data_IF_896809745957
#
_entry.id   IF_896809745957
#
_cell.length_a   1.000
_cell.length_b   1.000
_cell.length_c   1.000
_cell.angle_alpha   90.00
_cell.angle_beta   90.00
_cell.angle_gamma   90.00
#
_symmetry.space_group_name_H-M   'P 1'
#
loop_
_entity.id
_entity.type
_entity.pdbx_description
1 polymer ?
#
# COMPACT_ATOMS: atom_id res chain seq x y z
N UNK A 1 -8.65 -1.25 -13.41
CA UNK A 1 -7.31 -1.26 -12.37
C UNK A 1 -8.00 -2.30 -11.40
N UNK A 2 -9.08 -1.72 -10.49
CA UNK A 2 -9.57 -2.64 -9.55
C UNK A 2 -10.00 -3.90 -9.87
N UNK A 3 -10.59 -4.05 -10.96
CA UNK A 3 -10.89 -5.57 -11.45
C UNK A 3 -10.05 -6.53 -11.70
N UNK A 4 -8.78 -5.69 -11.87
CA UNK A 4 -7.54 -6.70 -12.64
C UNK A 4 -6.84 -7.18 -11.18
N UNK A 5 -6.78 -6.72 -10.07
CA UNK A 5 -6.40 -6.93 -9.08
C UNK A 5 -7.92 -7.88 -7.65
N UNK A 6 -8.66 -7.48 -8.41
CA UNK A 6 -9.59 -8.02 -7.56
C UNK A 6 -10.10 -6.92 -6.23
N UNK A 7 -9.90 -5.97 -6.08
CA UNK A 7 -10.11 -5.03 -5.29
C UNK A 7 -11.60 -4.48 -5.08
N UNK A 8 -11.90 -4.38 -3.66
CA UNK A 8 -13.59 -3.54 -3.46
C UNK A 8 -13.48 -2.21 -4.50
N UNK A 9 -14.82 -1.91 -4.53
CA UNK A 9 -15.09 -0.97 -5.12
C UNK A 9 -14.69 0.84 -4.37
N UNK A 10 -14.81 0.39 -2.97
CA UNK A 10 -14.74 1.33 -1.66
C UNK A 10 -13.59 1.56 -1.42
N UNK A 11 -12.03 0.90 -2.11
CA UNK A 11 -10.68 1.03 -2.28
C UNK A 11 -10.53 2.81 -2.67
N UNK A 12 -10.16 2.84 -1.36
CA UNK A 12 -9.70 4.56 -1.61
C UNK A 12 -8.68 5.06 -3.07
N UNK A 13 -9.03 6.25 -4.03
CA UNK A 13 -8.04 6.35 -4.66
C UNK A 13 -6.15 6.59 -3.98
N UNK A 14 -6.42 7.15 -3.18
CA UNK A 14 -5.05 7.35 -2.47
C UNK A 14 -3.95 6.08 -2.26
N UNK A 15 -4.55 4.55 -1.90
CA UNK A 15 -3.97 3.52 -2.69
C UNK A 15 -3.05 3.68 -3.58
N UNK A 16 -4.28 3.55 -4.93
CA UNK A 16 -3.53 3.55 -6.09
C UNK A 16 -2.29 4.42 -6.63
N UNK A 17 -2.77 5.85 -6.65
CA UNK A 17 -2.05 6.29 -6.77
C UNK A 17 -0.37 7.09 -5.49
N UNK A 18 -0.72 6.52 -4.08
CA UNK A 18 0.64 6.55 -3.25
C UNK A 18 1.56 6.24 -3.53
N UNK A 19 2.56 6.49 -3.62
CA UNK A 19 3.79 5.53 -3.44
C UNK A 19 3.57 4.51 -3.29
N UNK A 20 4.51 3.84 -3.39
CA UNK A 20 4.59 1.99 -3.27
C UNK A 20 5.18 2.10 -1.57
N UNK A 21 6.46 3.38 -1.40
CA UNK A 21 6.97 3.29 0.14
C UNK A 21 5.92 4.17 0.63
N UNK A 22 4.96 4.81 0.79
CA UNK A 22 3.72 5.04 1.54
C UNK A 22 2.82 3.78 1.75
N UNK A 23 3.33 3.06 1.00
CA UNK A 23 2.03 1.77 1.14
C UNK A 23 0.78 1.91 0.02
N UNK A 24 1.08 2.43 -1.05
CA UNK A 24 0.42 1.88 -2.37
C UNK A 24 0.55 1.58 -3.39
N UNK A 25 -0.09 1.38 -4.62
CA UNK A 25 0.37 0.89 -5.64
C UNK A 25 1.36 2.08 -6.66
N UNK A 26 1.54 3.17 -6.32
CA UNK A 26 2.40 3.63 -7.14
C UNK A 26 2.29 4.11 -8.59
N UNK A 27 0.90 3.77 -9.08
CA UNK A 27 -0.19 4.02 -9.98
C UNK A 27 -0.13 5.47 -10.84
N UNK A 28 0.87 5.96 -11.71
CA UNK A 28 0.07 7.16 -12.16
C UNK A 28 -1.12 7.69 -12.50
N UNK A 29 -1.60 8.48 -11.82
CA UNK A 29 -2.85 9.46 -12.17
C UNK A 29 -2.39 10.48 -13.19
N UNK A 30 -3.01 9.97 -14.53
CA UNK A 30 -2.89 10.57 -15.46
C UNK A 30 -3.76 11.97 -15.88
N UNK A 31 -5.11 12.40 -14.88
CA UNK A 31 -5.62 13.23 -14.98
C UNK A 31 -5.06 14.73 -14.43
N UNK A 32 -4.04 14.26 -13.47
CA UNK A 32 -3.31 15.00 -12.82
C UNK A 32 -1.54 15.27 -13.86
N UNK A 33 -1.17 13.81 -13.61
CA UNK A 33 0.64 13.57 -14.38
C UNK A 33 0.48 13.76 -15.86
N UNK A 34 -0.39 14.17 -17.02
CA UNK A 34 -0.48 14.13 -18.10
C UNK A 34 -0.19 15.92 -18.31
N UNK A 35 -0.75 16.71 -17.55
CA UNK A 35 -0.65 18.30 -17.62
C UNK A 35 0.60 18.65 -16.86
N UNK A 36 1.19 17.99 -15.89
CA UNK A 36 2.53 18.12 -14.99
C UNK A 36 3.56 17.31 -16.10
N UNK A 37 3.33 16.66 -16.98
CA UNK A 37 4.22 15.95 -17.98
C UNK A 37 4.34 17.28 -19.35
N UNK A 38 3.28 17.32 -19.70
CA UNK A 38 3.58 18.60 -20.73
C UNK A 38 4.07 19.93 -20.24
N UNK A 39 3.74 20.24 -19.10
CA UNK A 39 4.16 21.00 -18.46
C UNK A 39 5.61 20.67 -18.40
N UNK A 40 6.04 19.99 -18.02
CA UNK A 40 7.76 19.89 -18.09
C UNK A 40 8.58 19.82 -19.55
N UNK A 41 7.48 18.98 -20.33
CA UNK A 41 7.72 19.23 -21.65
C UNK A 41 8.34 20.58 -22.64
N UNK A 42 7.24 21.45 -22.38
CA UNK A 42 7.32 22.32 -22.79
C UNK A 42 8.09 23.42 -22.23
N UNK A 43 8.46 23.13 -21.00
CA UNK A 43 9.41 24.29 -20.18
C UNK A 43 11.02 23.83 -20.67
N UNK A 44 11.26 22.33 -20.71
CA UNK A 44 12.20 21.98 -21.50
C UNK A 44 12.43 22.06 -23.17
N UNK A 45 11.69 22.58 -23.26
CA UNK A 45 11.79 22.42 -24.47
C UNK A 45 12.21 24.01 -24.68
N UNK A 46 11.37 25.32 -23.99
CA UNK A 46 11.75 26.29 -24.01
C UNK A 46 13.19 26.64 -23.24
N UNK A 47 13.46 25.87 -22.93
CA UNK A 47 15.19 26.07 -21.87
C UNK A 47 16.23 25.63 -23.21
N UNK A 48 15.79 24.63 -23.74
CA UNK A 48 16.58 24.28 -24.73
C UNK A 48 17.01 24.89 -26.12
N UNK A 49 15.83 25.13 -26.74
CA UNK A 49 15.83 25.67 -28.00
C UNK A 49 16.21 27.08 -28.01
N UNK A 50 17.13 27.06 -29.08
CA UNK A 50 17.40 28.78 -29.33
C UNK A 50 16.53 29.07 -30.59
N UNK A 51 15.87 28.65 -30.58
CA UNK A 51 14.52 28.83 -32.28
C UNK A 51 13.66 29.93 -31.47
N UNK A 52 13.06 31.46 -31.44
CA UNK A 52 12.56 32.39 -30.73
C UNK A 52 10.99 31.68 -31.46
N UNK A 53 10.77 30.84 -32.45
CA UNK A 53 9.13 30.75 -32.79
C UNK A 53 8.81 29.74 -31.52
N UNK A 54 9.62 28.28 -31.60
CA UNK A 54 9.90 27.39 -30.49
C UNK A 54 9.58 27.81 -28.74
N UNK A 55 10.11 29.01 -28.68
CA UNK A 55 10.12 29.96 -27.47
C UNK A 55 8.52 30.10 -27.45
N UNK A 56 7.71 30.76 -28.63
CA UNK A 56 6.65 31.52 -28.30
C UNK A 56 5.63 30.49 -28.20
N UNK A 57 5.98 29.35 -29.18
CA UNK A 57 4.89 28.37 -28.72
C UNK A 57 4.25 27.85 -27.72
N UNK A 58 5.56 27.58 -27.23
CA UNK A 58 5.53 26.80 -25.90
C UNK A 58 5.33 27.56 -24.57
N UNK A 59 5.87 28.72 -24.62
CA UNK A 59 5.22 29.91 -23.74
C UNK A 59 3.89 30.27 -23.90
N UNK A 60 2.85 30.32 -25.07
CA UNK A 60 1.47 30.85 -25.69
C UNK A 60 0.79 29.26 -24.85
N UNK A 61 0.88 28.24 -25.20
CA UNK A 61 0.39 26.95 -24.55
C UNK A 61 0.16 27.03 -23.28
N UNK A 62 1.60 27.41 -22.57
CA UNK A 62 1.56 27.24 -21.05
C UNK A 62 0.87 28.19 -20.43
N UNK A 63 0.56 29.62 -20.69
CA UNK A 63 -0.27 30.24 -20.47
C UNK A 63 -1.59 29.96 -20.78
N UNK A 64 -2.23 29.37 -21.76
CA UNK A 64 -3.55 28.95 -22.01
C UNK A 64 -4.29 27.95 -21.42
N UNK A 65 -3.10 27.11 -20.96
CA UNK A 65 -3.65 25.79 -20.33
C UNK A 65 -3.44 26.43 -18.24
N UNK A 66 -3.26 27.65 -18.60
CA UNK A 66 -3.20 28.37 -17.08
C UNK A 66 -1.67 28.26 -16.06
N UNK A 67 -0.50 27.97 -16.49
CA UNK A 67 0.32 27.81 -16.14
C UNK A 67 1.46 28.69 -15.90
N UNK A 68 1.58 28.75 -14.59
CA UNK A 68 3.01 29.71 -14.56
C UNK A 68 4.38 29.12 -14.84
N UNK A 69 5.15 30.33 -15.48
CA UNK A 69 6.53 28.91 -15.80
C UNK A 69 7.41 29.18 -14.47
N UNK A 70 7.03 30.06 -13.23
CA UNK A 70 7.95 29.93 -12.01
C UNK A 70 6.74 29.37 -10.96
N UNK A 71 5.59 28.81 -11.53
CA UNK A 71 4.98 27.65 -10.01
C UNK A 71 5.09 26.41 -10.93
N UNK A 72 5.66 25.73 -10.08
CA UNK A 72 5.52 23.75 -10.32
C UNK A 72 4.12 23.53 -10.11
N UNK A 73 3.55 23.22 -11.29
CA UNK A 73 2.03 22.38 -11.10
C UNK A 73 2.07 21.28 -9.99
N UNK A 74 1.60 21.91 -9.09
CA UNK A 74 0.66 21.15 -7.92
C UNK A 74 0.37 19.49 -8.45
N UNK A 75 1.72 18.73 -7.86
CA UNK A 75 1.12 16.93 -7.33
C UNK A 75 0.14 16.81 -6.48
N UNK A 76 -0.86 16.07 -7.32
CA UNK A 76 -1.62 15.74 -5.78
C UNK A 76 -0.91 15.02 -4.99
N UNK A 77 -1.32 14.99 -3.64
CA UNK A 77 -0.50 14.77 -2.31
C UNK A 77 -0.96 13.19 -1.83
N UNK A 78 -1.19 12.20 -2.72
CA UNK A 78 -1.58 11.14 -2.68
C UNK A 78 -1.46 10.09 -1.35
N UNK A 79 0.01 10.60 -1.41
CA UNK A 79 0.27 9.94 0.26
C UNK A 79 -0.08 10.21 1.17
N UNK A 80 -1.00 12.11 1.59
CA UNK A 80 -1.18 11.93 2.53
C UNK A 80 -2.95 11.87 2.56
N UNK A 81 -3.59 11.81 1.14
CA UNK A 81 -4.98 11.16 1.58
C UNK A 81 -4.58 9.73 1.45
N UNK A 82 -3.59 8.94 1.40
CA UNK A 82 -4.04 7.57 1.46
C UNK A 82 -4.14 7.45 3.32
N UNK A 83 -2.95 8.24 4.05
CA UNK A 83 -3.16 7.60 5.36
C UNK A 83 -3.74 8.23 6.31
N UNK A 84 -4.71 9.32 5.47
CA UNK A 84 -5.90 9.55 6.06
C UNK A 84 -7.24 8.98 5.78
N UNK A 85 -7.18 7.86 5.56
CA UNK A 85 -7.83 6.78 5.24
C UNK A 85 -7.55 6.00 6.37
N UNK A 86 -8.72 5.09 6.68
CA UNK A 86 -9.44 3.70 7.71
C UNK A 86 -8.25 2.70 7.09
N UNK A 87 -8.00 2.55 5.85
CA UNK A 87 -7.32 1.58 5.19
C UNK A 87 -5.99 2.09 5.72
N UNK A 88 -5.40 3.37 5.12
CA UNK A 88 -3.89 3.48 5.07
C UNK A 88 -3.66 4.22 6.16
N UNK A 89 -3.71 4.19 7.30
CA UNK A 89 -3.40 5.15 8.43
C UNK A 89 -2.82 4.17 9.04
N UNK A 90 -3.30 2.43 9.10
CA UNK A 90 -1.69 1.96 9.56
C UNK A 90 -0.50 1.74 8.75
N UNK A 91 -0.27 2.69 7.80
CA UNK A 91 0.92 2.64 6.52
C UNK A 91 1.41 4.23 7.24
N UNK A 92 1.33 4.64 8.06
CA UNK A 92 1.68 5.78 8.28
C UNK A 92 3.57 5.33 8.93
N UNK A 93 4.43 6.17 7.98
CA UNK A 93 5.71 6.11 8.53
C UNK A 93 6.32 4.83 7.31
N UNK A 94 5.93 4.16 6.83
CA UNK A 94 6.42 3.14 5.86
C UNK A 94 7.07 4.06 5.32
N UNK A 95 7.52 5.33 4.54
CA UNK A 95 8.35 5.57 3.44
C UNK A 95 9.54 5.26 4.05
N UNK A 96 9.76 5.35 5.25
CA UNK A 96 10.90 4.87 6.28
C UNK A 96 11.69 3.63 5.71
N UNK A 97 10.73 2.68 5.65
CA UNK A 97 10.77 1.43 5.08
C UNK A 97 10.80 0.91 3.48
N UNK A 98 11.87 1.42 2.78
CA UNK A 98 11.68 0.41 1.31
C UNK A 98 11.41 -1.14 1.29
N UNK A 99 11.73 -1.58 1.94
CA UNK A 99 11.62 -2.92 2.56
C UNK A 99 10.16 -3.60 2.33
N UNK A 100 9.31 -2.60 3.03
CA UNK A 100 8.16 -3.21 3.09
C UNK A 100 6.94 -3.12 2.37
N UNK A 101 7.13 -2.18 1.23
CA UNK A 101 6.43 -2.40 -0.67
C UNK A 101 7.35 -2.73 -1.50
N UNK A 102 8.62 -3.05 -1.13
CA UNK A 102 9.83 -3.05 -2.22
C UNK A 102 8.95 -3.87 -3.45
N UNK A 103 8.32 -5.28 -3.00
CA UNK A 103 8.20 -6.25 -3.75
C UNK A 103 6.79 -5.70 -4.41
N UNK A 104 6.40 -4.71 -4.28
CA UNK A 104 4.62 -4.44 -5.44
C UNK A 104 5.80 -3.49 -6.29
N UNK A 105 7.03 -3.32 -6.21
CA UNK A 105 7.67 -2.39 -7.53
C UNK A 105 8.49 -3.78 -8.17
N UNK A 106 8.48 -5.01 -7.66
CA UNK A 106 9.26 -6.49 -8.02
C UNK A 106 9.14 -7.04 -9.07
N UNK A 107 7.50 -6.51 -8.45
CA UNK A 107 6.25 -7.66 -9.20
C UNK A 107 6.10 -8.77 -9.07
N UNK A 108 5.06 -10.17 -9.30
CA UNK A 108 4.98 -11.42 -8.75
C UNK A 108 6.07 -12.22 -9.28
N UNK A 109 7.17 -11.81 -9.50
CA UNK A 109 8.21 -13.06 -9.83
C UNK A 109 8.62 -13.55 -8.41
N UNK A 110 8.27 -13.60 -7.63
CA UNK A 110 8.31 -14.34 -6.08
C UNK A 110 6.92 -15.20 -5.61
N UNK A 111 5.78 -14.75 -6.50
CA UNK A 111 4.90 -15.39 -6.08
C UNK A 111 3.85 -15.69 -7.21
N UNK A 112 2.97 -16.56 -7.10
CA UNK A 112 1.67 -17.03 -8.21
C UNK A 112 0.85 -15.43 -8.38
N UNK A 113 0.19 -15.71 -9.34
CA UNK A 113 -0.96 -14.46 -9.99
C UNK A 113 -2.24 -14.11 -8.54
N UNK A 114 -2.41 -15.28 -8.10
CA UNK A 114 -3.55 -15.55 -6.34
C UNK A 114 -2.48 -14.96 -5.62
N UNK A 115 -1.45 -15.22 -5.23
CA UNK A 115 -0.91 -14.93 -3.82
C UNK A 115 -0.58 -13.20 -4.05
N UNK A 116 -0.04 -12.71 -5.90
CA UNK A 116 0.09 -11.41 -5.68
C UNK A 116 -1.03 -10.47 -5.31
N UNK A 117 -2.26 -10.91 -6.05
CA UNK A 117 -3.80 -10.53 -5.50
C UNK A 117 -4.05 -10.04 -4.00
N UNK A 118 -3.24 -11.43 -3.42
CA UNK A 118 -4.02 -11.42 -1.78
C UNK A 118 -3.27 -11.02 -0.90
N UNK A 119 -1.77 -10.57 -1.58
CA UNK A 119 -0.74 -9.78 -0.79
C UNK A 119 -0.93 -8.37 -1.20
N UNK A 120 -1.61 -7.76 -2.37
CA UNK A 120 -2.26 -6.09 -2.39
C UNK A 120 -3.18 -6.13 -1.44
N UNK A 121 -4.11 -7.09 -1.45
CA UNK A 121 -5.13 -7.26 -0.66
C UNK A 121 -4.58 -7.05 0.72
N UNK A 122 -4.17 -7.49 1.42
CA UNK A 122 -3.24 -7.57 2.54
C UNK A 122 -2.93 -5.84 2.92
N UNK A 123 -2.08 -5.47 2.07
CA UNK A 123 -1.18 -3.76 2.01
C UNK A 123 -2.23 -2.80 1.94
N UNK A 124 -3.35 -2.93 1.49
CA UNK A 124 -4.44 -2.28 1.31
C UNK A 124 -5.14 -1.99 2.21
N UNK A 125 -5.05 -3.07 3.37
CA UNK A 125 -6.04 -3.67 4.49
C UNK A 125 -7.75 -3.64 3.65
N UNK A 126 -8.03 -4.09 2.76
CA UNK A 126 -9.11 -4.22 2.19
C UNK A 126 -9.72 -5.39 2.40
N UNK A 127 -9.24 -6.66 3.33
CA UNK A 127 -9.81 -7.61 3.40
C UNK A 127 -10.99 -7.54 4.45
N UNK A 128 -11.84 -8.95 4.34
CA UNK A 128 -13.09 -8.34 4.70
C UNK A 128 -13.28 -9.01 6.13
N UNK A 129 -12.78 -7.52 6.75
CA UNK A 129 -12.98 -7.15 8.20
C UNK A 129 -13.95 -6.81 8.85
N UNK A 130 -14.57 -6.58 10.33
CA UNK A 130 -15.89 -5.85 10.52
C UNK A 130 -15.67 -4.64 10.40
N UNK A 131 -14.40 -3.63 10.76
CA UNK A 131 -13.79 -2.23 10.73
C UNK A 131 -13.65 -1.92 9.74
N UNK A 132 -13.29 -2.59 8.31
CA UNK A 132 -13.24 -2.29 7.04
C UNK A 132 -14.84 -2.08 6.17
N UNK A 133 -15.87 -3.23 6.73
CA UNK A 133 -17.10 -3.76 6.45
C UNK A 133 -18.27 -2.58 6.96
N UNK A 134 -17.77 -2.25 8.31
CA UNK A 134 -17.78 -0.59 9.20
C UNK A 134 -18.09 0.31 8.79
N UNK A 135 -16.98 0.23 7.27
CA UNK A 135 -16.62 1.61 6.99
C UNK A 135 -18.01 3.23 6.41
N UNK A 136 -18.09 4.08 7.15
CA UNK A 136 -19.60 4.78 6.22
C UNK A 136 -20.83 4.12 7.21
N UNK A 137 -20.54 3.13 8.15
CA UNK A 137 -21.60 2.84 9.15
C UNK A 137 -21.56 2.99 10.66
N UNK A 138 -21.50 3.97 11.46
CA UNK A 138 -21.12 4.01 12.49
C UNK A 138 -21.51 3.02 13.72
N UNK A 139 -22.90 2.57 13.22
CA UNK A 139 -23.75 1.53 13.63
C UNK A 139 -23.29 0.13 13.83
N UNK A 140 -22.37 -0.41 13.04
CA UNK A 140 -21.85 -1.38 13.07
C UNK A 140 -20.77 -2.11 14.37
N UNK A 141 -21.32 -3.12 14.40
CA UNK A 141 -20.31 -4.08 15.70
C UNK A 141 -18.78 -4.10 14.55
N UNK A 142 -17.99 -3.41 15.30
CA UNK A 142 -16.45 -3.34 14.73
C UNK A 142 -15.80 -4.69 15.62
N UNK A 143 -16.18 -5.20 16.68
CA UNK A 143 -15.16 -6.19 17.58
C UNK A 143 -15.09 -7.68 16.61
N UNK A 144 -14.03 -8.45 17.24
CA UNK A 144 -13.57 -9.48 16.39
C UNK A 144 -14.54 -10.35 17.24
N UNK A 145 -14.63 -11.17 15.69
CA UNK A 145 -16.03 -12.06 15.71
C UNK A 145 -15.74 -13.44 16.85
N UNK A 146 -14.58 -13.82 16.96
CA UNK A 146 -14.12 -14.83 17.78
C UNK A 146 -13.67 -14.49 19.01
N UNK A 147 -14.21 -13.29 20.31
CA UNK A 147 -14.24 -13.42 21.30
C UNK A 147 -13.15 -12.59 22.19
N UNK A 148 -11.89 -11.94 21.15
CA UNK A 148 -10.68 -10.98 22.01
C UNK A 148 -11.42 -9.66 22.08
N UNK A 149 -12.48 -9.60 22.11
CA UNK A 149 -13.22 -8.21 22.47
C UNK A 149 -12.35 -6.77 22.00
N UNK A 150 -11.38 -6.90 21.10
CA UNK A 150 -10.80 -5.57 20.16
C UNK A 150 -11.48 -5.46 18.81
N UNK A 151 -11.02 -4.71 18.15
CA UNK A 151 -11.47 -4.08 17.12
C UNK A 151 -11.07 -4.89 16.29
N UNK A 152 -11.62 -5.24 15.18
CA UNK A 152 -10.95 -6.85 14.25
C UNK A 152 -10.73 -5.79 12.99
N UNK A 153 -9.65 -4.92 13.04
CA UNK A 153 -8.68 -4.81 12.21
C UNK A 153 -7.53 -6.20 11.72
N UNK A 154 -7.03 -5.70 10.44
CA UNK A 154 -6.17 -6.71 9.94
C UNK A 154 -4.58 -6.66 10.86
N UNK A 155 -4.32 -5.68 11.20
CA UNK A 155 -3.29 -5.78 12.06
C UNK A 155 -3.50 -6.31 13.29
N UNK A 156 -4.92 -6.27 14.15
CA UNK A 156 -4.88 -7.31 15.06
C UNK A 156 -4.57 -8.69 14.76
N UNK A 157 -5.65 -8.80 13.85
CA UNK A 157 -5.83 -10.29 14.12
C UNK A 157 -3.81 -11.29 13.25
N UNK A 158 -3.33 -10.23 12.29
CA UNK A 158 -2.08 -10.63 12.05
C UNK A 158 -0.89 -10.56 12.82
N UNK A 159 -1.33 -9.78 13.51
CA UNK A 159 0.10 -9.19 14.79
C UNK A 159 -0.03 -9.82 16.15
N UNK A 160 -1.45 -9.33 16.71
CA UNK A 160 -1.66 -9.16 18.10
C UNK A 160 -2.98 -10.15 18.55
N UNK A 161 -3.19 -10.60 17.85
CA UNK A 161 -4.86 -11.73 18.85
C UNK A 161 -4.53 -12.70 19.38
N UNK A 162 -4.39 -12.95 20.51
CA UNK A 162 -4.65 -13.91 21.31
C UNK A 162 -5.21 -14.77 20.55
N UNK A 163 -6.16 -14.99 19.96
CA UNK A 163 -6.96 -16.06 19.08
C UNK A 163 -6.54 -16.42 18.34
N UNK A 164 -5.75 -15.89 17.25
CA UNK A 164 -4.60 -16.15 16.37
C UNK A 164 -3.52 -16.58 16.66
N UNK A 165 -2.82 -17.01 18.03
CA UNK A 165 -1.88 -16.86 18.62
C UNK A 165 -0.84 -17.99 17.50
N UNK A 166 -1.45 -19.04 17.67
CA UNK A 166 -0.98 -20.34 16.99
C UNK A 166 -0.76 -20.14 15.85
N UNK A 167 -1.91 -19.70 14.98
CA UNK A 167 -1.26 -19.28 13.43
C UNK A 167 -0.07 -18.45 13.06
N UNK A 168 -0.16 -17.47 14.03
CA UNK A 168 1.13 -16.48 14.72
C UNK A 168 2.45 -17.64 13.83
N UNK A 169 2.13 -17.98 15.45
CA UNK A 169 3.88 -19.12 15.70
C UNK A 169 3.92 -20.04 14.71
N UNK A 170 3.06 -20.65 14.15
CA UNK A 170 3.11 -21.36 12.37
C UNK A 170 3.89 -20.68 11.60
N UNK A 171 3.24 -19.18 11.18
CA UNK A 171 3.40 -19.16 10.16
C UNK A 171 5.16 -18.33 10.64
N UNK A 172 5.10 -17.68 11.98
CA UNK A 172 6.73 -17.54 11.89
C UNK A 172 7.91 -18.67 11.90
N UNK A 173 7.22 -19.79 12.43
CA UNK A 173 8.41 -21.58 12.32
C UNK A 173 8.39 -21.33 10.82
N UNK A 174 7.44 -21.00 10.14
CA UNK A 174 7.34 -21.55 8.42
C UNK A 174 8.97 -20.91 7.71
N UNK A 175 8.49 -19.06 8.09
CA UNK A 175 9.49 -18.58 7.77
C UNK A 175 10.72 -18.65 8.18
N UNK A 176 10.93 -19.35 9.51
CA UNK A 176 12.31 -19.09 10.28
C UNK A 176 12.95 -20.77 9.52
N UNK A 177 11.78 -21.56 9.20
CA UNK A 177 12.29 -22.91 8.53
C UNK A 177 12.87 -22.67 7.36
N UNK A 178 12.23 -21.65 6.33
CA UNK A 178 12.73 -21.08 5.09
C UNK A 178 13.88 -20.57 4.96
N UNK A 179 14.25 -20.01 5.76
CA UNK A 179 15.50 -19.07 5.89
C UNK A 179 16.71 -20.13 6.27
N UNK A 180 16.22 -20.83 7.32
CA UNK A 180 17.09 -22.35 7.77
C UNK A 180 18.08 -22.97 6.41
N UNK A 181 17.00 -23.53 5.93
CA UNK A 181 17.03 -23.75 4.41
C UNK A 181 18.07 -23.87 3.53
N UNK A 182 17.50 -21.75 3.39
CA UNK A 182 18.54 -21.38 2.25
C UNK A 182 19.47 -21.31 3.11
N UNK A 183 19.75 -21.00 4.45
CA UNK A 183 21.31 -20.28 4.86
C UNK A 183 21.82 -22.26 5.09
N UNK A 184 21.47 -23.22 4.58
CA UNK A 184 22.28 -24.24 4.90
C UNK A 184 22.59 -24.79 6.82
N UNK A 185 21.26 -24.10 7.71
CA UNK A 185 21.47 -24.20 8.78
C UNK A 185 20.61 -25.53 8.89
N UNK A 186 20.93 -26.75 9.53
CA UNK A 186 20.19 -27.59 10.21
C UNK A 186 20.13 -27.39 11.74
N UNK A 187 18.61 -27.56 12.10
CA UNK A 187 18.19 -27.51 13.36
C UNK A 187 17.62 -26.27 13.80
N UNK A 188 17.11 -25.35 13.25
CA UNK A 188 16.94 -24.25 13.55
C UNK A 188 15.52 -24.19 13.64
N UNK A 189 14.73 -25.03 14.97
CA UNK A 189 13.42 -24.98 16.25
C UNK A 189 13.97 -24.17 17.00
N UNK A 190 12.67 -23.56 16.82
CA UNK A 190 12.01 -22.41 17.51
C UNK A 190 11.55 -23.56 18.78
N UNK A 191 12.66 -23.12 20.08
CA UNK A 191 12.36 -23.90 21.06
C UNK A 191 10.84 -23.57 21.79
N UNK A 192 9.87 -24.09 21.11
CA UNK A 192 8.53 -23.94 21.73
C UNK A 192 8.08 -24.99 22.25
N UNK A 193 8.83 -25.90 22.61
CA UNK A 193 7.76 -26.96 23.79
C UNK A 193 7.38 -25.98 25.12
N UNK A 194 6.34 -25.09 24.72
CA UNK A 194 5.04 -24.96 25.74
C UNK A 194 4.21 -26.00 25.62
N UNK A 195 3.45 -26.76 26.11
CA UNK A 195 2.12 -27.44 26.55
C UNK A 195 1.43 -26.17 27.13
N UNK A 196 0.29 -26.49 26.04
CA UNK A 196 -1.15 -26.14 26.40
C UNK A 196 -1.29 -26.35 27.73
N UNK A 197 -0.81 -25.42 29.05
CA UNK A 197 -1.79 -25.73 30.20
C UNK A 197 -3.31 -25.99 29.86
N UNK A 198 -3.72 -26.61 30.37
CA UNK A 198 -5.69 -26.91 30.53
C UNK A 198 -5.88 -25.69 30.55
N UNK A 199 -7.40 -25.22 30.38
CA UNK A 199 -8.23 -24.37 31.04
C UNK A 199 -8.32 -24.30 32.58
N UNK A 200 -7.94 -23.20 33.21
CA UNK A 200 -8.38 -22.88 34.48
C UNK A 200 -9.87 -22.37 34.57
N UNK A 201 -10.60 -23.74 35.10
CA UNK A 201 -11.90 -23.43 36.09
C UNK A 201 -12.65 -21.99 36.47
#
# INVERSE_FOLDING_TARGET
MRMIVHLPPDTPLGFFFSSPRAGGLGVKCFTTGIPVSRYNMYLRLAASSPDPSTLSISREWLAKEGFDLDELPKSDSWDSDWWSSVDGAGCRGSATLPSFSGWVRAGARLMSRGEFVSAIKRLGNVLSTRSHEAKGRPERLVLYRHGCQRPEILGHIQQSCSVTHGWRVQRHDKIVTTICKHLGIEGGRSSGNQTFLPPMA
#
